data_IF_625492945104
#
_entry.id   IF_625492945104
#
_cell.length_a   1.000
_cell.length_b   1.000
_cell.length_c   1.000
_cell.angle_alpha   90.00
_cell.angle_beta   90.00
_cell.angle_gamma   90.00
#
_symmetry.space_group_name_H-M   'P 1'
#
loop_
_entity.id
_entity.type
_entity.pdbx_description
1 polymer ?
#
# COMPACT_ATOMS: atom_id res chain seq x y z
N UNK A 1 -5.36 -52.44 -28.25
CA UNK A 1 -3.89 -51.97 -27.03
C UNK A 1 -4.66 -50.73 -26.43
N UNK A 2 -5.25 -50.78 -25.37
CA UNK A 2 -4.69 -50.86 -23.64
C UNK A 2 -3.59 -49.82 -23.53
N UNK A 3 -3.64 -48.90 -21.99
CA UNK A 3 -4.45 -49.25 -21.02
C UNK A 3 -5.18 -47.45 -21.12
N UNK A 4 -6.08 -47.79 -20.08
CA UNK A 4 -6.92 -46.41 -19.71
C UNK A 4 -6.94 -45.94 -17.74
N UNK A 5 -7.41 -45.16 -17.64
CA UNK A 5 -6.85 -43.80 -16.74
C UNK A 5 -7.72 -43.80 -15.44
N UNK A 6 -7.26 -42.71 -14.45
CA UNK A 6 -7.94 -42.08 -13.27
C UNK A 6 -8.46 -42.98 -12.06
N UNK A 7 -7.26 -43.18 -10.84
CA UNK A 7 -8.16 -43.14 -9.45
C UNK A 7 -7.16 -42.78 -8.71
N UNK A 8 -7.12 -41.24 -8.15
CA UNK A 8 -8.20 -41.44 -6.57
C UNK A 8 -8.46 -40.07 -6.57
N UNK A 9 -9.89 -40.03 -6.66
CA UNK A 9 -10.24 -38.72 -5.95
C UNK A 9 -10.58 -38.93 -4.16
N UNK A 10 -10.10 -37.99 -3.47
CA UNK A 10 -10.50 -37.75 -2.06
C UNK A 10 -10.97 -36.70 -2.02
N UNK A 11 -12.44 -36.47 -2.26
CA UNK A 11 -13.15 -35.22 -1.71
C UNK A 11 -13.47 -35.46 -0.13
N UNK A 12 -12.60 -34.27 0.87
CA UNK A 12 -13.43 -34.15 2.08
C UNK A 12 -14.18 -33.49 1.89
N UNK A 13 -15.48 -34.19 2.50
CA UNK A 13 -16.93 -33.52 2.68
C UNK A 13 -16.83 -32.88 4.10
N UNK A 14 -17.39 -31.63 4.18
CA UNK A 14 -18.13 -31.05 5.60
C UNK A 14 -17.80 -31.15 7.04
N UNK A 15 -17.22 -30.48 7.35
CA UNK A 15 -17.27 -30.41 9.20
C UNK A 15 -17.75 -28.98 9.81
N UNK A 16 -18.97 -29.19 10.73
CA UNK A 16 -19.98 -27.99 10.52
C UNK A 16 -19.97 -26.94 11.68
N UNK A 17 -20.73 -26.25 11.45
CA UNK A 17 -20.75 -24.78 12.82
C UNK A 17 -20.29 -25.15 14.29
N UNK A 18 -20.00 -23.94 14.66
CA UNK A 18 -20.15 -22.89 16.22
C UNK A 18 -19.53 -24.05 17.19
N UNK A 19 -19.12 -23.09 18.42
CA UNK A 19 -19.62 -21.72 18.73
C UNK A 19 -18.35 -20.48 19.66
N UNK A 20 -19.06 -19.67 19.87
CA UNK A 20 -18.53 -18.45 20.07
C UNK A 20 -17.61 -18.76 21.87
N UNK A 21 -16.88 -17.65 22.17
CA UNK A 21 -16.18 -17.50 23.27
C UNK A 21 -14.63 -18.31 23.34
N UNK A 22 -13.81 -16.93 23.94
CA UNK A 22 -13.45 -15.89 24.75
C UNK A 22 -12.75 -14.86 24.67
N UNK A 23 -13.47 -13.73 24.36
CA UNK A 23 -12.64 -12.29 24.98
C UNK A 23 -11.44 -12.56 25.93
N UNK A 24 -10.24 -12.38 25.32
CA UNK A 24 -9.04 -12.31 27.33
C UNK A 24 -9.26 -10.74 26.33
N UNK A 25 -9.34 -10.30 27.38
CA UNK A 25 -9.67 -8.63 27.63
C UNK A 25 -8.31 -8.14 27.53
N UNK A 26 -8.87 -6.50 27.68
CA UNK A 26 -7.45 -5.77 27.16
C UNK A 26 -6.60 -5.22 28.81
N UNK A 27 -6.19 -6.08 28.88
CA UNK A 27 -4.84 -4.94 30.01
C UNK A 27 -5.25 -3.58 30.17
N UNK A 28 -5.86 -3.02 30.75
CA UNK A 28 -6.01 -1.21 31.30
C UNK A 28 -4.43 -0.92 31.53
N UNK A 29 -3.80 -0.47 30.56
CA UNK A 29 -2.62 0.56 30.78
C UNK A 29 -3.05 2.04 31.28
N UNK A 30 -3.94 1.86 32.26
CA UNK A 30 -3.99 3.58 32.46
C UNK A 30 -2.80 4.12 32.34
N UNK A 31 -2.16 5.29 31.76
CA UNK A 31 -1.21 6.16 31.54
C UNK A 31 -2.06 7.47 30.88
N UNK A 32 -2.51 8.80 31.49
CA UNK A 32 -2.70 9.71 31.18
C UNK A 32 -3.11 10.44 30.48
N UNK A 33 -4.43 10.78 30.35
CA UNK A 33 -5.16 11.86 29.31
C UNK A 33 -4.02 13.33 29.46
N UNK A 34 -3.73 13.30 28.39
CA UNK A 34 -3.09 14.89 27.96
C UNK A 34 -4.22 14.82 27.23
N UNK A 35 -5.45 15.73 27.49
CA UNK A 35 -6.02 16.73 27.15
C UNK A 35 -4.73 17.74 26.39
N UNK A 36 -4.70 17.24 25.55
CA UNK A 36 -3.71 17.93 24.22
C UNK A 36 -4.57 18.70 23.20
N UNK A 37 -4.81 20.07 23.67
CA UNK A 37 -4.98 20.47 22.33
C UNK A 37 -4.96 20.24 21.21
N UNK A 38 -5.52 19.34 20.44
CA UNK A 38 -5.28 19.06 19.08
C UNK A 38 -5.90 20.37 17.82
N UNK A 39 -5.08 20.86 18.31
CA UNK A 39 -5.53 22.54 16.90
C UNK A 39 -4.78 21.07 15.56
N UNK A 40 -6.52 20.81 14.86
CA UNK A 40 -6.39 20.49 13.84
C UNK A 40 -5.36 21.31 12.87
N UNK A 41 -3.76 20.74 12.61
CA UNK A 41 -3.28 21.74 11.54
C UNK A 41 -4.02 21.50 10.76
N UNK A 42 -4.58 22.71 9.55
CA UNK A 42 -5.03 22.68 8.51
C UNK A 42 -4.43 21.62 7.45
N UNK A 43 -5.45 20.64 7.05
CA UNK A 43 -4.74 19.71 5.89
C UNK A 43 -4.47 20.15 4.74
N UNK A 44 -3.28 20.39 4.62
CA UNK A 44 -2.51 20.99 3.56
C UNK A 44 -3.02 19.65 2.70
N UNK A 45 -4.25 19.96 1.81
CA UNK A 45 -4.57 19.57 0.42
C UNK A 45 -3.02 18.89 -0.56
N UNK A 46 -3.40 17.27 0.24
CA UNK A 46 -2.28 16.89 -0.54
C UNK A 46 -2.32 16.72 -2.09
N UNK A 47 -1.25 17.41 -2.69
CA UNK A 47 -1.01 16.94 -4.21
C UNK A 47 -1.04 16.33 -4.45
N UNK A 48 -1.73 15.87 -6.25
CA UNK A 48 -1.60 14.64 -7.25
C UNK A 48 0.22 13.71 -7.42
N UNK A 49 0.53 14.61 -7.35
CA UNK A 49 1.50 13.65 -7.07
C UNK A 49 2.97 13.47 -5.69
N UNK A 50 2.26 13.96 -4.99
CA UNK A 50 2.14 13.32 -3.67
C UNK A 50 1.80 12.40 -3.20
N UNK A 51 0.14 12.01 -3.26
CA UNK A 51 -0.39 10.95 -3.74
C UNK A 51 0.36 9.69 -4.17
N UNK A 52 0.54 10.06 -5.57
CA UNK A 52 0.86 9.00 -6.66
C UNK A 52 2.44 8.43 -5.99
N UNK A 53 3.09 9.33 -5.20
CA UNK A 53 4.12 8.98 -4.81
C UNK A 53 4.20 7.98 -3.90
N UNK A 54 3.76 8.28 -2.74
CA UNK A 54 2.94 7.28 -1.50
C UNK A 54 2.30 6.09 -1.98
N UNK A 55 1.75 5.91 -3.10
CA UNK A 55 1.03 4.76 -3.44
C UNK A 55 1.90 3.87 -4.52
N UNK A 56 3.05 4.70 -5.27
CA UNK A 56 3.86 3.78 -6.35
C UNK A 56 5.43 3.62 -5.62
N UNK A 57 5.65 4.49 -5.03
CA UNK A 57 7.08 4.72 -4.51
C UNK A 57 7.84 4.59 -3.70
N UNK A 58 6.88 5.14 -2.40
CA UNK A 58 7.56 5.19 -0.88
C UNK A 58 7.18 3.83 -0.38
N UNK A 59 6.92 2.43 -1.44
CA UNK A 59 6.59 1.14 -1.04
C UNK A 59 7.88 0.44 -0.49
N UNK A 60 8.87 0.66 -1.21
CA UNK A 60 10.07 0.18 -0.99
C UNK A 60 11.45 0.81 -0.20
N UNK A 61 11.15 1.98 -0.60
CA UNK A 61 12.21 3.43 -0.04
C UNK A 61 11.83 4.63 0.24
N UNK A 62 12.31 5.38 1.13
CA UNK A 62 11.53 6.99 0.95
C UNK A 62 12.08 7.37 -0.38
N UNK A 63 11.92 8.59 -0.55
CA UNK A 63 12.50 9.22 -2.01
C UNK A 63 13.83 9.67 -1.29
N UNK A 64 14.89 9.67 -2.30
CA UNK A 64 16.45 10.20 -2.22
C UNK A 64 15.75 12.00 -1.99
N UNK A 65 16.62 12.62 -1.24
CA UNK A 65 16.75 14.15 -1.09
C UNK A 65 16.35 14.82 -2.27
N UNK A 66 17.03 14.70 -3.39
CA UNK A 66 16.48 14.93 -4.97
C UNK A 66 17.49 14.50 -6.09
N UNK A 67 17.08 14.50 -7.37
CA UNK A 67 17.74 14.30 -8.68
C UNK A 67 17.41 15.95 -9.33
N UNK A 68 18.41 15.70 -9.96
CA UNK A 68 18.31 16.48 -11.49
C UNK A 68 16.90 16.56 -12.09
N UNK A 69 16.09 17.76 -12.36
CA UNK A 69 15.08 17.32 -13.22
C UNK A 69 14.67 16.32 -14.64
N UNK A 70 16.32 16.30 -15.31
CA UNK A 70 16.40 15.48 -16.59
C UNK A 70 16.55 13.65 -16.19
N UNK A 71 17.34 13.62 -15.02
CA UNK A 71 17.17 12.32 -13.93
C UNK A 71 15.66 11.73 -13.53
N UNK A 72 14.90 12.85 -12.76
CA UNK A 72 13.67 12.21 -12.30
C UNK A 72 12.84 12.31 -13.39
N UNK A 73 12.77 12.82 -14.50
CA UNK A 73 12.27 12.63 -15.69
C UNK A 73 12.55 11.15 -16.41
N UNK A 74 13.77 10.70 -16.52
CA UNK A 74 14.33 9.05 -16.96
C UNK A 74 13.84 8.41 -16.11
N UNK A 75 14.10 8.63 -14.50
CA UNK A 75 13.75 7.20 -13.81
C UNK A 75 11.74 7.44 -13.68
N UNK A 76 11.41 8.43 -13.78
CA UNK A 76 9.61 8.21 -14.16
C UNK A 76 9.11 7.49 -15.19
N UNK A 77 10.48 7.91 -16.49
CA UNK A 77 9.49 7.42 -17.84
C UNK A 77 9.81 5.55 -17.79
N UNK A 78 10.97 5.29 -17.17
CA UNK A 78 11.01 3.70 -16.61
C UNK A 78 10.13 3.34 -15.77
N UNK A 79 8.93 4.34 -14.61
CA UNK A 79 8.41 4.15 -13.39
C UNK A 79 7.14 4.15 -14.49
N UNK A 80 6.47 4.28 -15.07
CA UNK A 80 5.63 4.37 -16.25
C UNK A 80 5.49 2.57 -16.10
N UNK A 81 6.33 1.53 -16.81
CA UNK A 81 6.54 0.40 -16.86
C UNK A 81 6.50 -0.28 -15.49
N UNK A 82 7.42 -0.07 -14.83
CA UNK A 82 7.81 -1.03 -13.61
C UNK A 82 7.09 -0.74 -12.19
N UNK A 83 6.22 0.42 -12.70
CA UNK A 83 5.08 0.82 -11.08
C UNK A 83 3.91 1.05 -11.65
N UNK A 84 3.72 0.82 -12.95
CA UNK A 84 2.32 0.87 -13.74
C UNK A 84 1.66 2.15 -13.51
N UNK A 85 2.30 3.03 -13.91
CA UNK A 85 2.23 4.43 -13.57
C UNK A 85 1.85 4.89 -14.89
N UNK A 86 0.07 5.74 -14.83
CA UNK A 86 -0.40 6.64 -16.00
C UNK A 86 0.51 7.97 -16.52
N UNK A 87 0.48 8.19 -18.14
CA UNK A 87 0.88 9.46 -18.46
C UNK A 87 0.82 10.54 -17.42
N UNK A 88 -0.64 10.59 -16.86
CA UNK A 88 -0.77 11.76 -15.93
C UNK A 88 -0.62 11.48 -14.75
N UNK A 89 -0.52 10.39 -14.49
CA UNK A 89 0.52 10.25 -12.95
C UNK A 89 2.02 10.61 -13.19
N UNK A 90 2.74 9.88 -14.04
CA UNK A 90 3.78 10.14 -14.52
C UNK A 90 4.30 12.05 -14.11
N UNK A 91 3.45 12.57 -14.85
CA UNK A 91 3.42 14.21 -15.52
C UNK A 91 2.97 14.69 -13.74
N UNK A 92 1.93 14.37 -12.77
CA UNK A 92 1.89 14.85 -11.41
C UNK A 92 3.22 14.49 -10.52
N UNK A 93 3.72 13.11 -11.45
CA UNK A 93 4.80 13.34 -9.95
C UNK A 93 5.89 13.73 -10.51
N UNK A 94 5.87 14.06 -12.00
CA UNK A 94 7.36 14.88 -12.28
C UNK A 94 7.39 16.52 -11.45
N UNK A 95 5.82 16.94 -11.36
CA UNK A 95 6.04 18.57 -10.83
C UNK A 95 6.35 18.16 -9.53
N UNK A 96 5.75 16.86 -8.63
CA UNK A 96 5.99 16.87 -7.53
C UNK A 96 7.50 16.73 -6.83
N UNK A 97 8.28 15.75 -7.93
CA UNK A 97 9.86 15.73 -7.90
C UNK A 97 10.66 16.82 -7.57
N UNK A 98 10.06 17.84 -8.83
CA UNK A 98 10.90 18.94 -8.83
C UNK A 98 9.86 20.12 -8.63
N UNK A 99 9.64 20.62 -7.51
CA UNK A 99 8.61 22.00 -7.08
C UNK A 99 9.51 22.89 -7.84
#
# INVERSE_FOLDING_TARGET
>A
MNRRPHVITAAFVLSALLPLIAQKGPSPKSETARTGNTQSMPKQEESRGQRVFRQNCARCHDAPQSFPPSVSGTILRHMRVRASLSAQDEKALLQFMNP
#
